data_IF_647794426838
#
_entry.id   IF_647794426838
#
_cell.length_a   1.000
_cell.length_b   1.000
_cell.length_c   1.000
_cell.angle_alpha   90.00
_cell.angle_beta   90.00
_cell.angle_gamma   90.00
#
_symmetry.space_group_name_H-M   'P 1'
#
loop_
_entity.id
_entity.type
_entity.pdbx_description
1 polymer ?
#
# COMPACT_ATOMS: atom_id res chain seq x y z
N UNK A 1 28.74 30.33 33.42
CA UNK A 1 29.32 29.57 32.30
C UNK A 1 27.78 29.04 31.56
N UNK A 2 26.85 28.81 30.72
CA UNK A 2 26.03 28.35 30.19
C UNK A 2 26.29 27.02 29.07
N UNK A 3 26.62 25.57 29.72
CA UNK A 3 26.88 24.71 28.72
C UNK A 3 24.96 24.73 28.00
N UNK A 4 25.12 24.81 26.82
CA UNK A 4 24.13 25.15 25.95
C UNK A 4 24.10 23.42 25.64
N UNK A 5 23.13 22.58 25.80
CA UNK A 5 22.80 21.22 26.01
C UNK A 5 21.81 21.39 24.87
N UNK A 6 22.34 21.11 23.63
CA UNK A 6 21.96 21.16 22.09
C UNK A 6 20.88 19.91 22.17
N UNK A 7 19.34 19.65 22.04
CA UNK A 7 18.52 18.89 22.09
C UNK A 7 19.19 17.74 20.76
N UNK A 8 18.82 16.17 21.31
CA UNK A 8 19.81 15.27 19.83
C UNK A 8 18.95 15.46 18.49
N UNK A 9 19.84 15.68 17.63
CA UNK A 9 19.05 15.19 16.40
C UNK A 9 18.16 14.54 16.29
N UNK A 10 17.05 14.69 15.67
CA UNK A 10 16.36 13.97 15.27
C UNK A 10 16.90 12.16 14.13
N UNK A 11 16.90 11.41 14.61
CA UNK A 11 17.12 10.31 14.27
C UNK A 11 15.71 10.00 12.84
N UNK A 12 16.49 10.03 11.65
CA UNK A 12 16.10 9.77 10.17
C UNK A 12 15.58 8.08 10.68
N UNK A 13 14.30 7.46 11.14
CA UNK A 13 14.11 6.53 11.41
C UNK A 13 14.13 5.87 9.01
N UNK A 14 15.00 5.26 9.08
CA UNK A 14 15.08 4.77 7.28
C UNK A 14 14.09 3.39 7.94
N UNK A 15 12.80 3.65 7.99
CA UNK A 15 12.35 2.13 8.07
C UNK A 15 12.75 1.11 6.34
N UNK A 16 13.08 -0.36 6.67
CA UNK A 16 12.87 -1.02 5.49
C UNK A 16 11.34 -1.21 5.19
N UNK A 17 11.13 -1.57 3.83
CA UNK A 17 9.93 -1.56 3.17
C UNK A 17 9.11 -2.58 4.30
N UNK A 18 9.84 -4.01 4.71
CA UNK A 18 9.79 -4.48 5.53
C UNK A 18 8.68 -4.47 6.54
N UNK A 19 9.51 -3.39 7.60
CA UNK A 19 9.44 -2.80 9.11
C UNK A 19 8.22 -1.87 8.46
N UNK A 20 7.77 -1.28 7.46
CA UNK A 20 6.59 -0.82 6.94
C UNK A 20 5.28 -0.95 6.62
N UNK A 21 5.74 -2.16 5.94
CA UNK A 21 4.79 -3.29 5.84
C UNK A 21 4.07 -4.09 6.97
N UNK A 22 4.67 -4.31 8.22
CA UNK A 22 4.58 -4.80 9.17
C UNK A 22 3.67 -3.77 9.84
N UNK A 23 4.19 -2.09 10.33
CA UNK A 23 3.56 -1.14 10.81
C UNK A 23 2.07 -0.88 10.44
N UNK A 24 2.14 -1.19 8.72
CA UNK A 24 0.60 -0.84 8.27
C UNK A 24 0.16 -1.56 8.72
N UNK A 25 0.44 -3.50 9.24
CA UNK A 25 -0.36 -4.38 9.61
C UNK A 25 -1.16 -4.52 11.40
N UNK A 26 0.36 -3.85 11.81
CA UNK A 26 0.02 -3.36 13.22
C UNK A 26 -1.77 -3.45 13.65
N UNK A 27 -1.94 -4.05 14.50
CA UNK A 27 -3.13 -3.55 15.26
C UNK A 27 -2.99 -1.81 16.17
N UNK A 28 -1.64 -1.37 16.61
CA UNK A 28 -1.15 -0.48 17.59
C UNK A 28 -0.94 0.90 16.68
N UNK A 29 -1.40 0.54 15.16
CA UNK A 29 -1.48 2.26 14.13
C UNK A 29 -1.56 3.48 15.08
N UNK A 30 -0.59 4.01 15.13
CA UNK A 30 -0.94 5.54 15.71
C UNK A 30 -1.49 6.69 14.87
N UNK A 31 -1.80 6.34 13.76
CA UNK A 31 -1.92 6.89 13.32
C UNK A 31 -1.22 7.89 11.97
N UNK A 32 -1.19 8.22 11.01
CA UNK A 32 -0.55 8.66 9.91
C UNK A 32 0.44 10.18 10.32
N UNK A 33 0.15 10.67 11.38
CA UNK A 33 0.93 11.36 12.09
C UNK A 33 2.14 11.41 12.45
N UNK A 34 2.62 9.35 13.02
CA UNK A 34 3.75 9.33 13.29
C UNK A 34 4.77 9.37 12.91
N UNK A 35 5.67 10.12 13.83
CA UNK A 35 7.39 10.36 13.64
C UNK A 35 8.13 9.73 12.20
N UNK A 36 7.79 8.18 12.37
CA UNK A 36 8.21 7.31 11.41
C UNK A 36 7.61 7.12 10.58
N UNK A 37 6.42 8.32 9.55
CA UNK A 37 6.12 8.65 8.67
C UNK A 37 6.48 9.58 8.22
N UNK A 38 7.14 10.27 8.45
CA UNK A 38 7.72 11.74 8.29
C UNK A 38 8.64 11.89 6.90
N UNK A 39 9.01 12.10 5.96
CA UNK A 39 9.66 12.61 4.65
C UNK A 39 9.80 10.77 4.19
N UNK A 40 8.93 10.45 3.78
CA UNK A 40 8.73 9.01 3.02
C UNK A 40 8.63 9.94 1.98
N UNK A 41 9.48 9.11 0.61
CA UNK A 41 9.18 9.69 -0.53
C UNK A 41 7.90 8.83 -1.35
N UNK A 42 7.76 9.20 -2.28
CA UNK A 42 7.23 8.85 -3.36
C UNK A 42 7.26 7.18 -3.91
N UNK A 43 8.70 7.35 -3.80
CA UNK A 43 9.25 5.51 -4.75
C UNK A 43 9.31 4.83 -3.18
N UNK A 44 9.02 5.44 -2.05
CA UNK A 44 9.20 4.36 -0.58
C UNK A 44 7.64 3.80 -0.56
N UNK A 45 6.99 5.02 -0.61
CA UNK A 45 5.68 4.57 -0.69
C UNK A 45 4.87 3.42 -1.82
N UNK A 46 5.46 3.74 -2.83
CA UNK A 46 5.01 3.05 -4.11
C UNK A 46 6.16 1.34 -3.85
N UNK A 47 6.72 1.64 -3.36
CA UNK A 47 7.32 0.38 -2.78
C UNK A 47 7.02 -0.81 -1.95
N UNK A 48 6.42 -0.11 -1.08
CA UNK A 48 5.42 -0.59 0.05
C UNK A 48 3.87 -1.10 -0.42
N UNK A 49 3.66 -0.20 -1.67
CA UNK A 49 2.48 -1.17 -2.05
C UNK A 49 2.59 -2.34 -2.81
N UNK A 50 3.43 -2.35 -3.54
CA UNK A 50 4.45 -3.25 -4.38
C UNK A 50 4.72 -4.86 -3.55
N UNK A 51 5.03 -4.65 -2.46
CA UNK A 51 5.11 -5.55 -1.09
C UNK A 51 4.26 -5.94 -0.54
N UNK A 52 3.07 -4.96 -0.03
CA UNK A 52 1.48 -5.48 0.01
C UNK A 52 0.62 -6.21 -0.60
N UNK A 53 1.07 -6.09 -2.32
CA UNK A 53 0.46 -6.95 -3.46
C UNK A 53 1.20 -8.62 -3.21
N UNK A 54 2.62 -8.70 -2.88
CA UNK A 54 3.30 -9.34 -3.26
C UNK A 54 2.60 -10.33 -2.19
N UNK A 55 2.56 -9.86 -0.89
CA UNK A 55 1.44 -10.88 0.34
C UNK A 55 0.28 -11.09 -0.04
N UNK A 56 -0.06 -10.31 -0.79
CA UNK A 56 -1.71 -10.49 -1.16
C UNK A 56 -1.46 -11.28 -1.89
N UNK A 57 -0.72 -11.39 -3.14
CA UNK A 57 -0.37 -12.61 -4.17
C UNK A 57 -0.23 -14.13 -3.45
N UNK A 58 0.91 -14.35 -2.84
CA UNK A 58 1.16 -15.08 -2.00
C UNK A 58 0.24 -15.57 -0.88
N UNK A 59 -0.79 -14.65 -0.39
CA UNK A 59 -2.11 -15.45 0.01
C UNK A 59 -3.10 -15.78 -0.38
N UNK A 60 -3.07 -15.58 -1.69
CA UNK A 60 -4.32 -16.11 -2.73
C UNK A 60 -3.41 -17.57 -3.39
N UNK A 61 -2.29 -17.71 -3.45
CA UNK A 61 -1.81 -18.78 -3.82
C UNK A 61 -2.13 -19.47 -2.98
N UNK A 62 -1.48 -19.37 -1.71
CA UNK A 62 -1.83 -20.25 -0.57
C UNK A 62 -3.10 -20.53 0.16
N UNK A 63 -4.36 -20.42 -0.48
CA UNK A 63 -5.65 -20.25 -0.01
C UNK A 63 -5.57 -19.30 1.82
N UNK A 64 -5.02 -18.60 1.84
CA UNK A 64 -4.97 -18.17 3.48
C UNK A 64 -5.43 -17.23 3.21
N UNK A 65 -6.12 -16.27 2.22
CA UNK A 65 -6.83 -14.67 2.45
C UNK A 65 -7.70 -14.49 3.19
N UNK A 66 -8.67 -15.47 3.31
CA UNK A 66 -9.38 -15.15 4.48
C UNK A 66 -9.32 -14.95 5.71
N UNK A 67 -7.98 -15.88 5.97
CA UNK A 67 -7.51 -15.54 7.79
C UNK A 67 -6.48 -13.95 7.63
N UNK A 68 -5.88 -13.81 6.69
CA UNK A 68 -5.31 -12.23 6.43
C UNK A 68 -6.03 -11.39 6.08
N UNK A 69 -7.16 -11.43 5.50
CA UNK A 69 -8.08 -10.29 4.97
C UNK A 69 -8.32 -9.06 5.84
N UNK A 70 -8.58 -9.56 7.27
CA UNK A 70 -8.97 -8.16 8.16
C UNK A 70 -7.70 -7.04 8.07
N UNK A 71 -5.98 -8.19 8.13
CA UNK A 71 -5.33 -7.39 8.11
C UNK A 71 -4.47 -6.42 6.96
N UNK A 72 -4.64 -7.12 5.58
CA UNK A 72 -4.91 -6.70 4.61
C UNK A 72 -5.30 -5.43 3.75
N UNK A 73 -6.47 -5.50 4.40
CA UNK A 73 -7.64 -4.59 4.63
C UNK A 73 -7.23 -3.03 5.14
N UNK A 74 -6.79 -3.50 6.53
CA UNK A 74 -5.82 -2.21 7.37
C UNK A 74 -4.99 -1.53 6.54
N UNK A 75 -3.75 -2.89 6.01
CA UNK A 75 -2.30 -2.06 5.40
C UNK A 75 -2.83 -1.43 4.26
N UNK A 76 -3.79 -2.03 3.58
CA UNK A 76 -3.69 -0.82 1.90
C UNK A 76 -4.58 0.05 2.52
N UNK A 77 -5.67 0.45 3.20
CA UNK A 77 -6.67 1.70 4.32
C UNK A 77 -5.39 2.41 4.23
N UNK A 78 -4.71 2.04 5.45
CA UNK A 78 -3.67 2.54 6.17
C UNK A 78 -2.71 3.69 4.75
N UNK A 79 -2.19 2.70 4.13
CA UNK A 79 -1.03 2.45 3.09
C UNK A 79 -1.80 4.07 2.21
N UNK A 80 -2.97 3.83 2.09
CA UNK A 80 -3.69 5.10 1.13
C UNK A 80 -4.15 6.74 1.85
N UNK A 81 -3.84 6.43 3.17
CA UNK A 81 -4.17 7.33 3.74
C UNK A 81 -2.95 8.21 3.90
N UNK A 82 -1.76 7.49 3.73
CA UNK A 82 -0.28 7.71 3.36
C UNK A 82 -0.14 8.59 2.50
N UNK A 83 -0.50 7.31 1.65
CA UNK A 83 -0.52 8.07 -0.31
C UNK A 83 -1.38 9.50 -0.68
N UNK A 84 -2.56 9.65 0.00
CA UNK A 84 -2.90 10.87 -0.47
C UNK A 84 -2.72 11.87 0.52
N UNK A 85 -2.56 11.74 1.99
CA UNK A 85 -1.18 12.80 2.42
C UNK A 85 -0.31 13.25 1.60
N UNK A 86 0.47 12.10 1.47
CA UNK A 86 1.63 12.61 0.90
C UNK A 86 1.52 13.29 -0.84
N UNK A 87 0.40 13.18 -1.36
CA UNK A 87 0.22 13.93 -2.46
C UNK A 87 -0.55 15.00 -2.42
N UNK A 88 -1.64 15.29 -1.37
CA UNK A 88 -1.89 17.00 -0.75
C UNK A 88 -0.83 17.74 -0.65
N UNK A 89 0.40 17.24 0.03
CA UNK A 89 1.41 18.00 0.64
C UNK A 89 2.16 18.31 -0.24
N UNK A 90 2.16 17.66 -1.53
CA UNK A 90 3.67 17.62 -2.87
C UNK A 90 3.38 18.94 -3.50
N UNK A 91 4.70 19.55 -4.24
CA UNK A 91 4.65 20.33 -4.87
C UNK A 91 4.27 20.39 -6.20
N UNK A 92 3.82 21.12 -7.45
CA UNK A 92 4.00 20.11 -8.90
C UNK A 92 5.19 19.37 -9.06
N UNK A 93 6.55 20.22 -8.97
CA UNK A 93 7.36 19.68 -9.14
C UNK A 93 7.75 18.16 -9.12
N UNK A 94 6.94 18.43 -7.80
CA UNK A 94 7.62 16.70 -7.02
C UNK A 94 6.79 15.71 -7.44
N UNK A 95 5.66 16.24 -7.92
CA UNK A 95 4.63 15.04 -8.65
C UNK A 95 5.00 14.97 -9.91
N UNK A 96 5.31 15.60 -10.52
CA UNK A 96 6.03 15.54 -11.80
C UNK A 96 7.06 14.76 -11.83
N UNK A 97 8.12 14.68 -11.16
CA UNK A 97 9.17 13.68 -10.68
C UNK A 97 8.74 12.56 -10.23
N UNK A 98 8.04 12.59 -9.72
CA UNK A 98 7.14 11.16 -9.19
C UNK A 98 6.71 10.43 -10.50
N UNK A 99 6.35 10.87 -11.27
CA UNK A 99 6.12 10.28 -12.87
C UNK A 99 4.85 9.08 -12.96
N UNK A 100 5.65 7.84 -13.23
CA UNK A 100 4.43 6.48 -12.83
C UNK A 100 3.97 6.38 -12.06
N UNK A 101 4.76 6.61 -10.68
CA UNK A 101 4.48 5.97 -9.17
C UNK A 101 3.47 6.56 -9.02
N UNK A 102 2.72 7.82 -9.92
CA UNK A 102 1.28 8.78 -9.87
C UNK A 102 0.17 7.56 -9.88
N UNK A 103 0.47 6.96 -11.10
CA UNK A 103 -0.19 5.54 -11.05
C UNK A 103 -0.88 4.66 -9.43
N UNK A 104 0.36 4.97 -8.26
CA UNK A 104 -0.42 4.17 -7.08
C UNK A 104 -1.42 3.90 -6.55
N UNK A 105 -2.41 4.98 -6.55
CA UNK A 105 -4.07 4.13 -6.64
C UNK A 105 -4.60 3.42 -7.34
N UNK A 106 -4.34 3.32 -8.82
CA UNK A 106 -4.56 2.55 -9.32
C UNK A 106 -4.39 1.35 -9.50
N UNK A 107 -2.65 0.76 -8.30
CA UNK A 107 -2.40 -0.09 -8.51
C UNK A 107 -2.70 -1.05 -7.11
N UNK A 108 -3.41 0.52 -6.16
CA UNK A 108 -3.59 0.16 -4.87
C UNK A 108 -5.49 -0.63 -5.14
N UNK A 109 -6.36 0.40 -5.77
CA UNK A 109 -7.67 -0.67 -6.64
C UNK A 109 -7.29 -1.74 -6.73
N UNK A 110 -6.33 -2.41 -7.92
CA UNK A 110 -5.74 -3.51 -8.16
C UNK A 110 -5.76 -4.45 -7.44
N UNK A 111 -4.82 -4.13 -6.07
CA UNK A 111 -4.47 -4.78 -4.44
C UNK A 111 -5.85 -4.75 -3.66
N UNK A 112 -7.10 -3.73 -4.04
CA UNK A 112 -8.22 -4.12 -3.24
C UNK A 112 -9.01 -5.45 -3.58
N UNK A 113 -8.94 -5.04 -5.54
CA UNK A 113 -9.87 -5.91 -6.26
C UNK A 113 -9.23 -7.47 -5.73
N UNK A 114 -8.05 -7.53 -5.83
CA UNK A 114 -7.53 -9.03 -5.74
C UNK A 114 -7.50 -9.48 -4.39
N UNK A 115 -7.37 -8.73 -2.96
CA UNK A 115 -7.80 -9.42 -2.11
C UNK A 115 -9.42 -9.53 -1.51
N UNK A 116 -10.24 -9.10 -2.32
CA UNK A 116 -11.63 -9.66 -2.84
C UNK A 116 -12.09 -10.40 -3.35
N UNK A 117 -11.17 -10.91 -4.40
CA UNK A 117 -11.21 -11.88 -5.83
C UNK A 117 -11.60 -13.31 -4.19
N UNK A 118 -12.41 -14.36 -5.28
CA UNK A 118 -12.04 -15.41 -4.71
C UNK A 118 -10.77 -16.46 -5.32
N UNK A 119 -10.08 -17.17 -3.84
CA UNK A 119 -9.30 -17.72 -4.35
C UNK A 119 -9.01 -18.44 -6.10
N UNK A 120 -10.50 -19.20 -5.86
CA UNK A 120 -10.51 -19.98 -7.42
C UNK A 120 -10.52 -19.37 -8.42
N UNK A 121 -10.87 -17.93 -8.77
CA UNK A 121 -11.18 -16.95 -9.29
C UNK A 121 -9.78 -16.75 -9.93
N UNK A 122 -8.90 -16.14 -8.82
CA UNK A 122 -7.78 -15.85 -8.77
C UNK A 122 -7.05 -16.92 -9.59
N UNK A 123 -6.52 -18.17 -9.23
CA UNK A 123 -5.68 -19.21 -9.57
C UNK A 123 -6.11 -19.89 -11.28
N UNK A 124 -7.51 -19.40 -11.64
CA UNK A 124 -8.13 -20.00 -12.96
C UNK A 124 -7.39 -18.85 -13.86
N UNK A 125 -7.34 -17.49 -13.39
CA UNK A 125 -6.78 -16.57 -14.23
C UNK A 125 -5.28 -16.57 -13.84
N UNK A 126 -4.56 -17.64 -13.79
CA UNK A 126 -3.05 -17.81 -13.76
C UNK A 126 -2.78 -19.21 -14.40
N UNK A 127 -4.02 -20.23 -14.87
CA UNK A 127 -3.55 -21.09 -15.08
C UNK A 127 -4.00 -21.07 -16.62
N UNK A 128 -4.03 -20.08 -17.47
CA UNK A 128 -4.97 -19.67 -18.48
C UNK A 128 -3.54 -19.06 -18.98
N UNK A 129 -3.21 -19.16 -20.23
CA UNK A 129 -2.00 -18.76 -20.98
C UNK A 129 -2.37 -17.66 -21.77
N UNK A 130 -3.71 -17.14 -21.51
CA UNK A 130 -3.77 -15.94 -21.67
C UNK A 130 -3.36 -14.70 -20.44
N UNK A 131 -2.94 -13.72 -20.32
CA UNK A 131 -2.63 -12.61 -20.13
C UNK A 131 -3.71 -11.87 -18.91
N UNK A 132 -3.85 -12.30 -17.77
CA UNK A 132 -4.80 -11.76 -16.67
C UNK A 132 -6.20 -11.13 -17.77
N UNK A 133 -7.18 -12.16 -17.95
CA UNK A 133 -8.35 -11.20 -18.79
C UNK A 133 -8.48 -9.43 -18.20
N UNK A 134 -7.77 -8.54 -18.64
CA UNK A 134 -8.17 -7.12 -17.93
C UNK A 134 -9.79 -6.59 -18.26
N UNK A 135 -10.39 -7.46 -18.61
CA UNK A 135 -11.87 -7.38 -19.05
C UNK A 135 -12.51 -7.83 -17.21
N UNK A 136 -12.12 -9.33 -16.65
CA UNK A 136 -12.01 -9.30 -15.79
C UNK A 136 -11.90 -9.25 -14.64
N UNK A 137 -10.64 -8.30 -14.70
CA UNK A 137 -9.74 -7.52 -13.78
C UNK A 137 -10.67 -6.16 -13.62
N UNK A 138 -10.91 -5.54 -14.65
CA UNK A 138 -12.30 -4.54 -14.52
C UNK A 138 -13.55 -4.34 -14.29
N UNK A 139 -13.62 -5.88 -14.38
CA UNK A 139 -15.07 -6.40 -13.81
C UNK A 139 -15.33 -6.17 -12.20
N UNK A 140 -13.97 -6.90 -11.97
CA UNK A 140 -13.48 -7.10 -9.99
C UNK A 140 -13.42 -5.88 -9.67
N UNK A 141 -12.91 -4.62 -10.23
CA UNK A 141 -12.43 -3.32 -9.85
C UNK A 141 -14.04 -2.61 -10.22
N UNK A 142 -14.15 -2.57 -10.94
CA UNK A 142 -16.50 -1.94 -11.40
C UNK A 142 -16.78 -2.49 -10.05
N UNK A 143 -16.92 -4.18 -9.86
CA UNK A 143 -17.94 -4.29 -8.59
C UNK A 143 -17.51 -4.09 -7.23
N UNK A 144 -15.47 -3.62 -6.74
CA UNK A 144 -15.26 -3.24 -5.74
C UNK A 144 -15.55 -1.85 -5.81
N UNK A 145 -15.72 -0.93 -6.94
CA UNK A 145 -15.65 0.51 -6.29
C UNK A 145 -16.73 1.05 -5.57
N UNK A 146 -18.16 0.45 -5.79
CA UNK A 146 -19.23 1.49 -5.16
C UNK A 146 -19.34 1.27 -3.64
N UNK A 147 -18.79 0.27 -3.52
CA UNK A 147 -18.37 -0.47 -2.21
C UNK A 147 -17.55 0.77 -1.11
N UNK A 148 -16.45 1.60 -1.76
CA UNK A 148 -15.93 2.28 -1.52
C UNK A 148 -16.02 4.03 -1.59
N UNK A 149 -17.26 4.17 -1.48
CA UNK A 149 -17.72 5.69 -1.47
C UNK A 149 -17.90 6.10 0.15
#
# INVERSE_FOLDING_TARGET
>A
MLVHNTPGKLNKCNLSVVEFEELLMDHAWSGADGPQFHNISFFGLYAVLCGLLSIIFSAQASRTIQRQLPVLERALSRWKLLWDRSVSQAHSQELERAGIMMSASEVWLLGRAFLHMESKDFLDGLDSDSMINMESLASHVKKALPKFG
#
